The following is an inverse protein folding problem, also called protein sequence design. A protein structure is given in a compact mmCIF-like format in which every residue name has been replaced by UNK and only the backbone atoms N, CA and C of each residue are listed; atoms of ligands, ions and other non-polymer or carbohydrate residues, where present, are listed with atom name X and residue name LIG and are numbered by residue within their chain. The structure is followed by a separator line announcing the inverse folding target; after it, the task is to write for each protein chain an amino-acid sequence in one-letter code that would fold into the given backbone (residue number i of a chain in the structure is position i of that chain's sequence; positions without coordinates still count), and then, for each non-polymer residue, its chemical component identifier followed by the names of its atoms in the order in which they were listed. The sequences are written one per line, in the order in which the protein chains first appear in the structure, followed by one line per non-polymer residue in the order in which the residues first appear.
data_IF_760094661182
#
_entry.id   IF_760094661182
#
_cell.length_a   1.000
_cell.length_b   1.000
_cell.length_c   1.000
_cell.angle_alpha   90.00
_cell.angle_beta   90.00
_cell.angle_gamma   90.00
#
_symmetry.space_group_name_H-M   'P 1'
#
loop_
_entity.id
_entity.type
_entity.pdbx_description
1 polymer ?
#
# COMPACT_ATOMS: atom_id res chain seq x y z
N UNK A 1 6.16 52.03 10.74
CA UNK A 1 5.57 50.96 11.37
C UNK A 1 4.61 50.23 10.79
N UNK A 2 3.71 50.72 10.08
CA UNK A 2 2.59 49.53 9.78
C UNK A 2 3.18 48.57 8.56
N UNK A 3 3.53 48.67 7.70
CA UNK A 3 4.29 47.97 6.95
C UNK A 3 4.97 46.53 7.40
N UNK A 4 5.73 46.86 8.64
CA UNK A 4 6.39 46.15 9.54
C UNK A 4 5.46 44.65 10.31
N UNK A 5 4.60 45.61 10.91
CA UNK A 5 3.25 44.83 11.39
C UNK A 5 2.58 43.38 10.00
N UNK A 6 2.38 43.93 8.78
CA UNK A 6 2.01 43.50 8.72
C UNK A 6 2.75 42.39 7.44
N UNK A 7 4.18 42.21 7.56
CA UNK A 7 4.77 41.54 7.38
C UNK A 7 5.17 40.27 7.83
N UNK A 8 4.99 40.93 9.85
CA UNK A 8 5.05 40.14 10.88
C UNK A 8 3.60 39.00 10.96
N UNK A 9 2.99 39.70 10.31
CA UNK A 9 1.51 38.74 10.54
C UNK A 9 1.65 37.74 8.86
N UNK A 10 2.17 38.02 8.38
CA UNK A 10 2.59 37.30 6.84
C UNK A 10 3.93 35.64 6.80
N UNK A 11 4.40 36.07 7.93
CA UNK A 11 4.97 34.49 8.36
C UNK A 11 4.32 33.69 8.77
N UNK A 12 3.47 33.57 9.74
CA UNK A 12 2.63 32.72 10.05
C UNK A 12 1.56 32.25 8.62
N UNK A 13 1.09 32.98 8.51
CA UNK A 13 0.37 33.00 6.69
C UNK A 13 0.73 31.48 5.94
N UNK A 14 2.39 32.17 5.75
CA UNK A 14 3.24 31.46 4.59
C UNK A 14 3.50 30.09 4.90
N UNK A 15 3.81 29.96 6.48
CA UNK A 15 4.25 29.02 7.28
C UNK A 15 2.92 27.69 7.01
N UNK A 16 1.67 28.39 7.23
CA UNK A 16 0.52 27.47 7.19
C UNK A 16 0.01 27.36 5.70
N UNK A 17 0.47 28.38 4.69
CA UNK A 17 0.17 28.01 3.29
C UNK A 17 0.88 26.62 3.23
N UNK A 18 2.23 26.58 3.73
CA UNK A 18 3.17 25.59 3.07
C UNK A 18 2.84 24.24 4.08
N UNK A 19 2.56 24.64 4.84
CA UNK A 19 2.23 23.04 5.86
C UNK A 19 1.21 22.45 5.36
N UNK A 20 -0.08 23.72 4.73
CA UNK A 20 -1.44 23.07 4.45
C UNK A 20 -1.03 21.91 2.93
N UNK A 21 -0.60 22.66 1.99
CA UNK A 21 -0.36 22.21 0.93
C UNK A 21 0.80 20.53 1.09
N UNK A 22 1.73 20.85 2.31
CA UNK A 22 2.02 19.48 2.21
C UNK A 22 1.23 18.06 3.20
N UNK A 23 -0.19 18.93 3.13
CA UNK A 23 -0.86 17.57 3.93
C UNK A 23 -2.14 17.17 2.53
N UNK A 24 -2.06 17.71 1.83
CA UNK A 24 -3.43 17.67 0.82
C UNK A 24 -2.60 17.41 -0.38
N UNK A 25 -1.36 17.38 -0.43
CA UNK A 25 -0.29 16.27 -1.21
C UNK A 25 1.05 15.93 -0.56
N UNK A 26 0.24 14.14 0.14
CA UNK A 26 1.59 13.50 0.93
C UNK A 26 0.93 12.13 -0.53
N UNK A 27 0.02 11.99 -1.35
CA UNK A 27 -0.19 11.27 -2.09
C UNK A 27 0.38 11.07 -3.85
N UNK A 28 0.52 11.99 -4.24
CA UNK A 28 1.04 12.24 -5.35
C UNK A 28 2.27 12.01 -6.07
N UNK A 29 2.75 11.35 -4.66
CA UNK A 29 4.68 11.10 -4.57
C UNK A 29 4.22 9.32 -3.85
N UNK A 30 3.48 8.71 -4.01
CA UNK A 30 3.48 7.49 -3.15
C UNK A 30 2.78 6.50 -4.61
N UNK A 31 2.60 7.10 -5.18
CA UNK A 31 1.96 6.67 -6.79
C UNK A 31 3.62 6.00 -7.53
N UNK A 32 4.73 7.19 -6.97
CA UNK A 32 6.03 6.29 -7.61
C UNK A 32 6.77 5.94 -6.47
N UNK A 33 5.98 5.26 -5.68
CA UNK A 33 7.13 4.06 -4.90
C UNK A 33 6.45 2.68 -5.37
N UNK A 34 7.43 1.60 -6.27
CA UNK A 34 7.26 0.62 -6.36
C UNK A 34 6.94 -0.63 -5.52
N UNK A 35 6.51 -1.35 -5.20
CA UNK A 35 5.92 -2.29 -4.49
C UNK A 35 5.26 -3.24 -4.99
N UNK A 36 6.16 -4.37 -4.83
CA UNK A 36 6.12 -5.59 -5.14
C UNK A 36 4.66 -7.00 -4.57
N UNK A 37 4.11 -6.96 -5.46
CA UNK A 37 2.55 -8.32 -5.37
C UNK A 37 2.75 -9.41 -5.53
N UNK A 38 3.48 -10.34 -4.45
CA UNK A 38 3.63 -11.65 -4.63
C UNK A 38 2.02 -12.32 -4.14
N UNK A 39 1.49 -12.83 -5.35
CA UNK A 39 0.22 -13.51 -4.41
C UNK A 39 0.49 -15.21 -4.71
N UNK A 40 0.63 -16.21 -3.81
CA UNK A 40 0.44 -17.24 -3.37
C UNK A 40 -1.00 -18.52 -3.39
N UNK A 41 -1.87 -17.71 -2.65
CA UNK A 41 -2.56 -17.58 -2.36
C UNK A 41 -3.75 -18.61 -3.38
N UNK A 42 -4.02 -20.13 -3.05
CA UNK A 42 -4.47 -21.33 -3.52
C UNK A 42 -6.29 -20.97 -3.49
N UNK A 43 -6.78 -19.86 -2.62
CA UNK A 43 -7.60 -19.97 -2.57
C UNK A 43 -8.19 -21.42 -1.56
N UNK A 44 -9.72 -21.51 -1.28
CA UNK A 44 -10.22 -22.38 -0.50
C UNK A 44 -11.47 -22.68 -0.76
N UNK A 45 -12.14 -24.01 -1.13
CA UNK A 45 -13.69 -24.35 -1.11
C UNK A 45 -13.82 -24.60 0.28
N UNK A 46 -15.17 -23.60 0.51
CA UNK A 46 -15.74 -24.25 1.83
C UNK A 46 -17.59 -24.42 1.74
N UNK A 47 -17.93 -25.08 1.45
CA UNK A 47 -19.39 -25.51 1.89
C UNK A 47 -19.99 -24.89 0.53
N UNK A 48 -19.08 -25.92 -0.54
CA UNK A 48 -19.61 -25.55 -2.00
C UNK A 48 -19.53 -24.05 -3.00
N UNK A 49 -18.83 -23.25 -1.56
CA UNK A 49 -18.23 -21.67 -2.34
C UNK A 49 -16.56 -21.63 -2.51
N UNK A 50 -16.19 -21.07 -3.24
CA UNK A 50 -14.56 -20.85 -3.64
C UNK A 50 -14.81 -19.62 -3.05
N UNK A 51 -13.58 -19.54 -2.29
CA UNK A 51 -12.94 -18.35 -1.47
C UNK A 51 -11.85 -17.94 -1.89
N UNK A 52 -11.68 -16.94 -2.65
CA UNK A 52 -10.03 -16.35 -3.11
C UNK A 52 -10.11 -14.83 -2.52
N UNK A 53 -9.91 -15.11 -1.10
CA UNK A 53 -9.66 -13.82 -0.28
C UNK A 53 -8.11 -13.17 -0.45
N UNK A 54 -6.93 -13.91 -1.20
CA UNK A 54 -5.85 -13.41 -1.51
C UNK A 54 -5.70 -12.50 -2.76
N UNK A 55 -6.73 -12.58 -3.89
CA UNK A 55 -7.36 -12.07 -5.34
C UNK A 55 -7.89 -11.26 -5.01
N UNK A 56 -8.83 -11.01 -3.91
CA UNK A 56 -9.42 -9.79 -3.88
C UNK A 56 -8.68 -8.29 -3.07
N UNK A 57 -7.86 -9.19 -2.03
CA UNK A 57 -6.84 -8.59 -1.04
C UNK A 57 -5.82 -7.86 -2.81
N UNK A 58 -5.64 -8.17 -3.60
CA UNK A 58 -4.81 -7.77 -4.57
C UNK A 58 -5.21 -6.84 -5.26
N UNK A 59 -6.53 -7.07 -5.98
CA UNK A 59 -7.47 -6.13 -6.18
C UNK A 59 -7.72 -4.84 -5.71
N UNK A 60 -8.17 -5.04 -4.57
CA UNK A 60 -8.19 -3.73 -3.94
C UNK A 60 -7.29 -2.91 -3.29
N UNK A 61 -5.98 -3.53 -3.27
CA UNK A 61 -4.85 -2.45 -3.23
C UNK A 61 -4.64 -2.20 -4.08
N UNK A 62 -4.80 -2.72 -5.77
CA UNK A 62 -4.40 -2.10 -7.12
C UNK A 62 -5.36 -1.23 -7.41
N UNK A 63 -6.47 -1.11 -6.90
CA UNK A 63 -7.57 0.01 -6.86
C UNK A 63 -7.62 1.25 -6.43
N UNK A 64 -6.88 0.83 -5.15
CA UNK A 64 -6.78 2.46 -4.67
C UNK A 64 -5.30 3.24 -4.35
N UNK A 65 -4.96 2.27 -5.76
CA UNK A 65 -3.59 3.79 -6.42
C UNK A 65 -2.96 3.79 -5.32
N UNK A 66 -3.09 3.59 -4.16
CA UNK A 66 -1.79 4.25 -2.83
C UNK A 66 -0.19 4.05 -3.29
N UNK A 67 -0.01 3.03 -3.87
CA UNK A 67 1.57 2.60 -4.75
C UNK A 67 1.60 2.25 -5.85
N UNK A 68 2.58 2.36 -6.47
CA UNK A 68 3.17 1.70 -8.06
C UNK A 68 2.98 0.03 -8.03
N UNK A 69 1.88 -0.58 -7.77
CA UNK A 69 1.71 -2.03 -7.50
C UNK A 69 2.16 -2.38 -8.98
N UNK A 70 3.79 -3.78 -8.70
CA UNK A 70 4.32 -4.45 -9.76
C UNK A 70 4.04 -6.18 -9.50
N UNK A 71 3.44 -6.97 -10.08
CA UNK A 71 3.23 -7.68 -10.17
C UNK A 71 4.08 -8.87 -10.15
N UNK A 72 4.75 -9.87 -9.24
CA UNK A 72 5.53 -10.71 -9.39
C UNK A 72 5.36 -11.93 -8.73
N UNK A 73 5.89 -12.86 -9.61
CA UNK A 73 5.55 -14.57 -9.04
C UNK A 73 6.26 -15.17 -8.51
N UNK A 74 7.18 -14.26 -7.88
CA UNK A 74 7.63 -15.82 -6.95
C UNK A 74 8.16 -14.85 -5.31
N UNK A 75 8.19 -14.99 -4.13
CA UNK A 75 8.44 -14.84 -3.21
C UNK A 75 10.24 -14.33 -2.97
N UNK A 76 11.08 -15.07 -4.17
CA UNK A 76 12.66 -14.78 -3.77
C UNK A 76 12.86 -14.06 -4.79
N UNK A 77 12.10 -13.70 -5.99
CA UNK A 77 12.01 -12.56 -6.70
C UNK A 77 11.79 -11.10 -5.84
N UNK A 78 11.04 -11.57 -5.30
CA UNK A 78 10.47 -10.19 -4.72
C UNK A 78 11.57 -9.36 -3.49
N UNK A 79 11.85 -10.54 -2.54
CA UNK A 79 12.96 -10.34 -1.85
C UNK A 79 14.06 -9.74 -2.51
N UNK A 80 14.63 -10.52 -4.12
CA UNK A 80 16.10 -10.26 -4.33
C UNK A 80 15.89 -8.43 -4.77
N UNK A 81 14.53 -8.54 -5.08
CA UNK A 81 14.32 -7.51 -5.92
C UNK A 81 14.23 -5.92 -4.57
N UNK A 82 13.66 -6.16 -3.35
CA UNK A 82 13.15 -5.81 -2.59
C UNK A 82 15.33 -5.30 -1.75
N UNK A 83 16.25 -6.50 -1.87
CA UNK A 83 17.22 -5.72 -1.18
C UNK A 83 18.04 -4.95 -1.96
N UNK A 84 18.04 -5.68 -3.48
CA UNK A 84 18.52 -3.91 -4.24
C UNK A 84 18.34 -3.12 -4.49
N UNK A 85 16.89 -2.76 -3.90
CA UNK A 85 16.21 -1.37 -3.50
C UNK A 85 15.52 -0.97 -4.54
N UNK A 86 15.04 -1.72 -5.69
CA UNK A 86 14.46 -2.07 -6.88
C UNK A 86 12.72 -1.75 -7.24
N UNK A 87 12.83 -2.10 -5.44
CA UNK A 87 10.91 -2.01 -4.94
C UNK A 87 11.51 -1.51 -3.12
N UNK A 88 10.33 -0.60 -2.81
CA UNK A 88 10.39 -0.03 -1.44
C UNK A 88 10.11 -1.47 -0.76
N UNK A 89 9.34 -2.00 -1.27
CA UNK A 89 8.88 -3.08 -0.07
C UNK A 89 8.19 -4.45 -1.02
N UNK A 90 7.77 -5.62 -0.44
CA UNK A 90 6.81 -6.32 -1.14
C UNK A 90 5.93 -6.80 -0.27
N UNK A 91 4.87 -6.99 -0.64
CA UNK A 91 3.79 -7.89 0.38
C UNK A 91 3.43 -9.29 -0.29
N UNK A 92 3.84 -10.38 0.64
CA UNK A 92 3.51 -11.50 0.04
C UNK A 92 2.03 -12.50 0.52
N UNK A 93 1.39 -13.08 -0.14
CA UNK A 93 0.34 -13.15 0.00
C UNK A 93 0.84 -14.97 0.19
N UNK A 94 0.33 -15.44 1.44
CA UNK A 94 0.75 -17.02 1.63
C UNK A 94 -0.08 -18.00 0.89
N UNK A 95 0.39 -19.07 0.57
CA UNK A 95 -0.65 -19.99 0.33
C UNK A 95 -2.05 -20.17 0.54
N UNK A 96 -2.29 -20.11 1.98
CA UNK A 96 -3.29 -20.49 3.12
C UNK A 96 -3.53 -19.33 3.61
N UNK A 97 -3.84 -18.58 2.58
CA UNK A 97 -4.43 -17.20 3.27
C UNK A 97 -5.60 -17.04 3.17
N UNK A 98 -6.21 -17.34 2.10
CA UNK A 98 -7.51 -17.88 1.76
C UNK A 98 -8.41 -19.03 2.94
N UNK A 99 -7.44 -20.12 3.40
CA UNK A 99 -7.69 -20.89 4.28
C UNK A 99 -7.85 -20.94 5.96
N UNK A 100 -6.80 -19.65 5.96
CA UNK A 100 -6.59 -19.13 7.47
C UNK A 100 -7.74 -17.71 7.46
N UNK A 101 -8.14 -17.13 6.42
CA UNK A 101 -9.94 -16.30 6.70
C UNK A 101 -10.73 -16.81 6.44
N UNK A 102 -11.34 -18.51 6.46
CA UNK A 102 -12.57 -18.99 6.69
C UNK A 102 -12.43 -19.65 7.87
N UNK A 103 -13.13 -19.16 9.13
CA UNK A 103 -14.04 -19.26 10.61
C UNK A 103 -14.15 -20.98 10.57
N UNK A 104 -13.41 -21.77 11.30
CA UNK A 104 -13.20 -23.42 11.61
C UNK A 104 -12.78 -24.45 10.45
N UNK A 105 -11.91 -23.57 9.36
CA UNK A 105 -10.33 -24.59 8.35
C UNK A 105 -9.38 -25.01 9.45
N UNK A 106 -9.29 -24.29 10.73
CA UNK A 106 -8.30 -24.24 11.13
C UNK A 106 -8.70 -24.46 12.71
N UNK A 107 -8.30 -26.18 13.04
CA UNK A 107 -8.09 -26.64 14.18
C UNK A 107 -6.96 -25.80 15.04
N UNK A 108 -7.32 -25.16 16.24
CA UNK A 108 -6.56 -24.74 17.22
C UNK A 108 -5.97 -25.89 18.28
#
# INVERSE_FOLDING_TARGET
MRLAALIVAFIPSVYALIYLSSIWDPRSQSVALPVGLVNLDDGVNYKDSTFNIGFNLVDQLKSQHAFGYVDIESEDQAKTLVKKGDLAFAVIIPKDFSANAVPGLESG
#
